data_IF_531820447553
#
_entry.id   IF_531820447553
#
_cell.length_a   1.000
_cell.length_b   1.000
_cell.length_c   1.000
_cell.angle_alpha   90.00
_cell.angle_beta   90.00
_cell.angle_gamma   90.00
#
_symmetry.space_group_name_H-M   'P 1'
#
loop_
_entity.id
_entity.type
_entity.pdbx_description
1 polymer ?
#
# COMPACT_ATOMS: atom_id res chain seq x y z
N UNK A 1 15.77 30.76 4.81
CA UNK A 1 15.30 30.73 3.76
C UNK A 1 14.35 29.29 3.81
N UNK A 2 12.98 30.20 4.03
CA UNK A 2 12.16 28.60 3.67
C UNK A 2 11.61 28.11 2.39
N UNK A 3 11.78 26.59 2.17
CA UNK A 3 11.68 26.23 0.82
C UNK A 3 10.02 25.89 0.42
N UNK A 4 9.96 26.53 -0.35
CA UNK A 4 8.41 26.96 -0.53
C UNK A 4 8.27 25.52 -1.44
N UNK A 5 7.35 25.20 -1.34
CA UNK A 5 6.16 24.14 -1.57
C UNK A 5 5.47 24.54 -2.77
N UNK A 6 6.33 24.03 -4.53
CA UNK A 6 5.09 24.24 -5.09
C UNK A 6 4.06 23.46 -5.57
N UNK A 7 2.87 23.43 -5.83
CA UNK A 7 2.11 22.68 -5.99
C UNK A 7 1.25 22.55 -7.30
N UNK A 8 1.78 21.24 -8.16
CA UNK A 8 0.92 21.18 -9.69
C UNK A 8 -0.35 20.73 -9.26
N UNK A 9 -1.27 21.69 -10.35
CA UNK A 9 -2.60 20.99 -10.18
C UNK A 9 -3.20 20.82 -11.60
N UNK A 10 -4.15 19.68 -11.75
CA UNK A 10 -5.15 19.46 -13.19
C UNK A 10 -6.40 19.47 -12.89
N UNK A 11 -7.30 19.84 -13.58
CA UNK A 11 -8.45 19.69 -13.73
C UNK A 11 -9.08 18.84 -14.58
N UNK A 12 -10.44 18.65 -14.74
CA UNK A 12 -11.05 18.03 -15.62
C UNK A 12 -11.96 19.21 -16.55
N UNK A 13 -12.27 19.06 -17.57
CA UNK A 13 -12.81 19.64 -18.66
C UNK A 13 -14.27 20.47 -17.66
N UNK A 14 -14.99 19.60 -16.61
CA UNK A 14 -16.04 20.35 -15.86
C UNK A 14 -15.53 21.18 -15.00
N UNK A 15 -14.15 21.35 -14.52
CA UNK A 15 -13.40 22.24 -13.64
C UNK A 15 -13.16 21.76 -12.39
N UNK A 16 -13.55 19.98 -11.82
CA UNK A 16 -12.91 19.94 -10.96
C UNK A 16 -12.01 19.22 -11.08
N UNK A 17 -10.97 19.71 -9.66
CA UNK A 17 -9.88 19.31 -9.44
C UNK A 17 -9.47 18.17 -10.46
N UNK A 18 -8.58 17.28 -10.93
CA UNK A 18 -7.96 16.03 -11.43
C UNK A 18 -6.94 15.56 -10.49
N UNK A 19 -6.22 16.41 -10.32
CA UNK A 19 -4.88 15.59 -9.50
C UNK A 19 -3.98 17.14 -8.60
N UNK A 20 -3.33 16.42 -7.48
CA UNK A 20 -2.81 17.90 -6.98
C UNK A 20 -1.35 17.07 -6.40
N UNK A 21 -0.49 17.73 -7.30
CA UNK A 21 0.86 17.29 -6.56
C UNK A 21 2.07 18.13 -5.96
N UNK A 22 2.19 17.67 -4.61
CA UNK A 22 3.14 18.96 -3.86
C UNK A 22 4.72 18.31 -4.38
N UNK A 23 5.12 19.62 -4.87
CA UNK A 23 6.93 19.37 -5.03
C UNK A 23 7.59 20.20 -3.86
N UNK A 24 8.91 19.81 -3.58
CA UNK A 24 10.15 20.56 -2.77
C UNK A 24 11.38 20.26 -3.66
N UNK A 25 12.09 21.69 -3.80
CA UNK A 25 13.20 21.03 -4.70
C UNK A 25 13.03 20.39 -5.98
N UNK A 26 11.83 20.77 -6.87
CA UNK A 26 11.85 19.47 -7.93
C UNK A 26 11.59 18.49 -7.93
N UNK A 27 11.44 18.16 -6.79
CA UNK A 27 11.08 16.60 -6.37
C UNK A 27 9.15 16.26 -5.81
N UNK A 28 8.87 15.58 -5.25
CA UNK A 28 7.40 15.06 -5.12
C UNK A 28 8.06 15.20 -3.77
N UNK A 29 6.98 15.91 -3.07
CA UNK A 29 7.32 16.25 -1.15
C UNK A 29 5.73 16.36 -0.59
N UNK A 30 5.69 15.81 -0.15
CA UNK A 30 3.96 15.76 0.61
C UNK A 30 2.90 14.87 0.03
N UNK A 31 1.77 15.07 0.57
CA UNK A 31 0.90 14.03 -0.39
C UNK A 31 0.24 14.14 -1.64
N UNK A 32 0.61 13.80 -2.67
CA UNK A 32 -0.59 13.49 -3.96
C UNK A 32 -1.73 12.96 -3.59
N UNK A 33 -2.72 14.01 -4.49
CA UNK A 33 -3.66 13.51 -4.16
C UNK A 33 -4.79 13.39 -5.68
N UNK A 34 -5.33 12.66 -6.37
CA UNK A 34 -6.19 12.41 -7.50
C UNK A 34 -7.18 12.49 -6.74
N UNK A 35 -8.90 12.96 -8.02
CA UNK A 35 -10.25 12.70 -7.88
C UNK A 35 -10.49 12.11 -8.92
N UNK A 36 -12.19 11.51 -8.83
CA UNK A 36 -12.70 11.17 -9.60
C UNK A 36 -13.00 12.58 -10.17
N UNK A 37 -14.05 12.65 -11.12
CA UNK A 37 -14.64 13.70 -12.26
C UNK A 37 -15.95 14.26 -11.26
N UNK A 38 -16.52 13.45 -10.09
CA UNK A 38 -17.74 13.59 -9.16
C UNK A 38 -16.88 14.46 -8.27
N UNK A 39 -15.69 14.61 -7.90
CA UNK A 39 -15.04 15.43 -7.02
C UNK A 39 -14.55 14.66 -5.34
N UNK A 40 -14.93 13.32 -5.52
CA UNK A 40 -14.35 12.10 -4.72
C UNK A 40 -12.63 11.95 -4.80
N UNK A 41 -12.35 11.55 -3.50
CA UNK A 41 -10.76 11.79 -3.64
C UNK A 41 -10.84 10.02 -4.41
N UNK A 42 -10.06 9.86 -5.36
CA UNK A 42 -9.65 8.88 -5.54
C UNK A 42 -8.26 7.61 -5.18
N UNK A 43 -7.48 8.84 -4.94
CA UNK A 43 -5.92 8.00 -4.63
C UNK A 43 -5.48 9.23 -4.08
N UNK A 44 -4.34 8.82 -3.15
CA UNK A 44 -3.56 9.85 -2.46
C UNK A 44 -2.56 8.52 -1.95
N UNK A 45 -1.42 9.19 -2.07
CA UNK A 45 0.12 8.66 -1.96
C UNK A 45 1.00 9.66 -1.01
N UNK A 46 1.52 9.44 0.04
CA UNK A 46 2.23 9.99 0.69
C UNK A 46 4.19 9.81 0.05
N UNK A 47 4.72 10.87 -0.44
CA UNK A 47 5.89 11.38 -1.23
C UNK A 47 7.09 12.21 -0.28
N UNK A 48 8.11 11.80 0.08
CA UNK A 48 9.52 12.46 0.90
C UNK A 48 10.38 12.19 -0.11
N UNK A 49 11.02 13.27 -0.04
CA UNK A 49 12.61 13.13 -1.42
C UNK A 49 12.27 12.69 -3.08
N UNK A 50 11.22 12.46 -3.23
CA UNK A 50 10.95 12.11 -4.61
C UNK A 50 10.39 10.58 -4.88
N UNK A 51 10.32 9.96 -3.07
CA UNK A 51 9.90 8.31 -3.26
C UNK A 51 8.62 8.11 -2.55
N UNK A 52 8.10 7.26 -2.49
CA UNK A 52 6.19 7.11 -1.74
C UNK A 52 7.39 6.47 -0.37
N UNK A 53 6.32 7.24 0.72
CA UNK A 53 7.04 6.94 2.01
C UNK A 53 5.80 7.07 3.15
N UNK A 54 4.96 6.08 3.19
CA UNK A 54 3.94 6.07 4.13
C UNK A 54 2.47 4.58 3.38
N UNK A 55 1.41 5.21 3.86
CA UNK A 55 0.74 4.61 3.27
C UNK A 55 -0.18 5.40 2.48
N UNK A 56 0.06 4.32 1.05
CA UNK A 56 -1.03 5.23 0.19
C UNK A 56 -2.32 3.93 0.09
N UNK A 57 -3.39 4.98 -0.34
CA UNK A 57 -4.47 4.65 -0.41
C UNK A 57 -5.23 4.56 -1.87
N UNK A 58 -5.98 4.15 -1.65
CA UNK A 58 -6.96 4.52 -2.93
C UNK A 58 -9.03 3.96 -2.75
N UNK A 59 -9.71 4.67 -3.41
CA UNK A 59 -10.86 4.70 -3.31
C UNK A 59 -11.97 4.42 -3.96
N UNK A 60 -12.99 3.62 -3.93
CA UNK A 60 -13.71 3.92 -4.86
C UNK A 60 -14.74 5.19 -5.30
N UNK A 61 -15.59 5.41 -5.90
CA UNK A 61 -15.64 6.34 -6.48
C UNK A 61 -17.41 7.00 -5.53
N UNK A 62 -17.53 5.46 -4.61
CA UNK A 62 -18.45 5.76 -3.95
C UNK A 62 -18.36 6.20 -2.78
N UNK A 63 -16.59 6.49 -2.54
CA UNK A 63 -15.94 6.84 -1.46
C UNK A 63 -15.22 5.97 -0.72
N UNK A 64 -15.62 4.59 -0.82
CA UNK A 64 -15.11 3.47 -0.28
C UNK A 64 -13.87 3.08 -0.13
N UNK A 65 -12.81 2.50 0.83
CA UNK A 65 -11.60 2.00 0.33
C UNK A 65 -11.78 0.96 -0.23
N UNK A 66 -11.03 0.80 -1.25
CA UNK A 66 -10.41 0.23 -2.73
C UNK A 66 -9.19 -0.99 -2.28
N UNK A 67 -7.68 0.09 -1.86
CA UNK A 67 -6.70 -0.51 -1.13
C UNK A 67 -5.94 0.59 -0.04
N UNK A 68 -5.18 -0.73 0.34
CA UNK A 68 -4.15 -0.06 1.46
C UNK A 68 -2.90 -0.42 0.83
N UNK A 69 -1.90 0.46 0.59
CA UNK A 69 -0.49 -0.15 0.33
C UNK A 69 0.66 0.52 1.26
N UNK A 70 1.41 0.13 1.69
CA UNK A 70 2.88 0.75 2.93
C UNK A 70 3.81 0.58 1.87
N UNK A 71 3.90 1.72 1.54
CA UNK A 71 5.49 2.12 1.34
C UNK A 71 6.79 2.74 2.54
N UNK A 72 8.12 2.11 2.46
CA UNK A 72 8.34 2.44 2.83
C UNK A 72 10.31 2.62 1.76
N UNK A 73 10.40 4.25 1.86
CA UNK A 73 11.53 4.54 0.92
C UNK A 73 11.82 3.97 -0.79
N UNK A 74 10.23 3.84 -1.25
CA UNK A 74 9.60 3.53 -2.05
C UNK A 74 9.43 2.11 -2.74
N UNK A 75 10.04 1.44 -1.51
CA UNK A 75 9.47 0.08 -1.40
C UNK A 75 8.36 -0.17 -1.15
N UNK A 76 7.68 -1.46 -1.42
CA UNK A 76 6.26 -2.39 -0.73
C UNK A 76 6.91 -2.51 0.20
N UNK A 77 6.42 -2.40 1.53
CA UNK A 77 6.64 -2.82 3.31
C UNK A 77 5.30 -3.01 3.92
N UNK A 78 5.38 -3.95 4.53
CA UNK A 78 4.50 -4.52 5.48
C UNK A 78 3.06 -5.05 4.69
N UNK A 79 1.59 -4.70 5.17
CA UNK A 79 0.30 -5.41 4.26
C UNK A 79 -0.04 -4.88 3.35
N UNK A 80 0.28 -5.14 2.03
CA UNK A 80 -1.36 -4.69 0.98
C UNK A 80 -2.49 -5.15 1.42
N UNK A 81 -3.59 -4.27 1.80
CA UNK A 81 -4.77 -4.87 1.97
C UNK A 81 -5.98 -4.27 0.41
N UNK A 82 -6.83 -4.86 -0.23
CA UNK A 82 -7.35 -4.82 -1.27
C UNK A 82 -9.24 -5.01 -0.40
N UNK A 83 -10.16 -4.20 -0.78
CA UNK A 83 -11.19 -4.31 -0.35
C UNK A 83 -12.20 -4.39 -1.75
N UNK A 84 -13.58 -4.87 -1.86
CA UNK A 84 -14.51 -4.99 -2.49
C UNK A 84 -15.43 -3.59 -2.33
N UNK A 85 -15.98 -3.37 -3.36
CA UNK A 85 -16.92 -1.69 -3.21
C UNK A 85 -17.72 -1.73 -2.34
N UNK A 86 -18.51 -2.90 -1.77
CA UNK A 86 -18.96 -3.35 -0.62
C UNK A 86 -18.46 -2.92 1.01
N UNK A 87 -16.80 -2.58 0.62
CA UNK A 87 -16.60 -2.81 2.00
C UNK A 87 -15.76 -4.32 2.67
N UNK A 88 -16.09 -5.19 1.72
CA UNK A 88 -15.78 -6.56 2.84
C UNK A 88 -13.95 -6.21 2.19
N UNK A 89 -13.36 -7.16 3.06
CA UNK A 89 -11.86 -7.34 2.53
C UNK A 89 -11.97 -8.62 1.85
N UNK A 90 -10.91 -8.26 0.71
CA UNK A 90 -10.83 -8.62 -0.95
C UNK A 90 -9.52 -9.74 -0.29
N UNK A 91 -8.21 -9.20 -0.40
CA UNK A 91 -7.20 -9.72 -0.14
C UNK A 91 -6.06 -9.05 1.11
N UNK A 92 -5.29 -9.96 1.00
CA UNK A 92 -4.38 -9.57 1.80
C UNK A 92 -3.00 -9.88 1.45
N UNK A 93 -1.90 -8.92 1.15
CA UNK A 93 -0.71 -9.24 0.69
C UNK A 93 1.00 -9.06 1.41
N UNK A 94 1.26 -9.93 2.14
CA UNK A 94 2.85 -9.39 3.21
C UNK A 94 3.75 -8.81 2.01
N UNK A 95 4.64 -8.01 2.18
CA UNK A 95 5.56 -7.63 1.22
C UNK A 95 6.48 -7.34 2.69
N UNK A 96 7.77 -7.72 2.21
CA UNK A 96 9.22 -7.09 2.73
C UNK A 96 9.83 -6.74 2.11
N UNK A 97 10.76 -5.16 1.34
CA UNK A 97 11.36 -4.55 1.02
C UNK A 97 11.01 -5.02 -0.61
N UNK A 98 9.69 -5.03 -1.41
CA UNK A 98 9.57 -5.10 -2.71
C UNK A 98 8.87 -6.80 -2.94
N UNK A 99 9.52 -7.56 -2.16
CA UNK A 99 9.26 -8.95 -1.93
C UNK A 99 8.17 -9.56 -1.11
N UNK A 100 7.20 -10.71 -1.96
CA UNK A 100 6.43 -11.03 -1.29
C UNK A 100 6.97 -12.17 0.18
N UNK A 101 6.55 -12.11 1.22
CA UNK A 101 6.87 -12.41 2.17
C UNK A 101 6.19 -12.66 3.46
N UNK A 102 5.29 -14.04 3.67
CA UNK A 102 4.12 -14.40 4.72
C UNK A 102 3.54 -15.10 3.46
N UNK A 103 2.25 -15.60 4.79
CA UNK A 103 0.89 -15.29 4.09
C UNK A 103 -0.49 -14.43 3.57
N UNK A 104 -0.25 -14.50 1.91
CA UNK A 104 -1.51 -13.78 1.04
C UNK A 104 -2.16 -14.59 1.29
N UNK A 105 -3.71 -13.58 1.76
CA UNK A 105 -5.05 -14.18 1.88
C UNK A 105 -6.30 -13.65 0.90
N UNK A 106 -7.06 -14.67 0.34
CA UNK A 106 -7.90 -14.05 -0.47
C UNK A 106 -9.48 -14.83 0.46
N UNK A 107 -10.01 -13.59 0.03
CA UNK A 107 -11.37 -13.97 0.96
C UNK A 107 -12.77 -13.59 -0.39
N UNK A 108 -13.89 -14.49 0.18
CA UNK A 108 -15.03 -14.95 -0.54
C UNK A 108 -15.98 -13.51 -0.60
N UNK A 109 -16.47 -13.07 -0.93
CA UNK A 109 -17.74 -12.29 -0.33
C UNK A 109 -18.11 -12.50 0.92
N UNK A 110 -18.70 -13.93 1.47
CA UNK A 110 -19.28 -14.13 2.54
C UNK A 110 -18.33 -14.02 3.64
N UNK A 111 -17.08 -13.32 3.58
CA UNK A 111 -15.84 -13.06 4.45
C UNK A 111 -15.23 -14.55 5.27
N UNK A 112 -15.29 -15.84 3.87
CA UNK A 112 -14.71 -16.98 4.27
C UNK A 112 -13.09 -16.97 3.58
N UNK A 113 -12.42 -17.08 4.27
CA UNK A 113 -10.91 -17.12 3.45
C UNK A 113 -11.35 -18.35 2.44
N UNK A 114 -11.10 -17.87 0.82
CA UNK A 114 -11.31 -18.47 -0.39
C UNK A 114 -9.61 -19.54 -0.30
N UNK A 115 -8.54 -18.58 -0.24
CA UNK A 115 -7.32 -19.30 -0.24
C UNK A 115 -5.86 -18.14 0.67
N UNK A 116 -5.43 -19.30 1.45
CA UNK A 116 -3.77 -18.79 1.64
C UNK A 116 -2.78 -19.78 0.67
N UNK A 117 -2.01 -18.62 0.45
CA UNK A 117 -0.73 -18.71 -0.09
C UNK A 117 0.56 -18.88 0.58
N UNK A 118 1.50 -19.73 0.73
CA UNK A 118 2.53 -19.43 1.73
C UNK A 118 3.75 -18.49 0.94
N UNK A 119 4.63 -17.70 0.95
CA UNK A 119 5.48 -16.85 0.24
C UNK A 119 6.87 -16.69 0.99
N UNK A 120 8.00 -16.90 0.97
CA UNK A 120 9.57 -16.62 1.52
C UNK A 120 10.30 -15.64 0.30
N UNK A 121 10.00 -14.69 0.23
CA UNK A 121 10.73 -13.90 -0.78
C UNK A 121 10.96 -13.97 -1.92
N UNK A 122 9.34 -13.90 -2.46
CA UNK A 122 8.80 -14.13 -3.65
C UNK A 122 8.32 -15.51 -4.10
N UNK A 123 9.05 -16.17 -3.65
CA UNK A 123 9.04 -17.87 -3.77
C UNK A 123 7.47 -18.18 -3.30
N UNK A 124 6.91 -19.01 -3.95
CA UNK A 124 5.86 -19.85 -3.08
C UNK A 124 6.29 -20.86 -2.48
N UNK A 125 6.04 -21.26 -1.25
CA UNK A 125 6.35 -22.44 -0.60
C UNK A 125 5.14 -23.18 0.02
N UNK A 126 5.14 -24.17 0.69
CA UNK A 126 4.78 -24.88 1.44
C UNK A 126 4.06 -24.49 2.72
N UNK A 127 3.30 -24.64 3.00
CA UNK A 127 2.98 -24.05 4.80
C UNK A 127 3.65 -24.59 5.36
N UNK A 128 4.25 -25.81 5.87
CA UNK A 128 5.13 -26.73 5.99
C UNK A 128 6.84 -26.01 6.33
N UNK A 129 7.10 -25.73 4.88
CA UNK A 129 8.26 -24.97 4.79
C UNK A 129 8.07 -23.29 5.11
N UNK A 130 7.13 -23.10 5.09
CA UNK A 130 6.89 -21.45 5.58
C UNK A 130 7.20 -21.73 7.67
N UNK A 131 6.59 -22.38 7.77
CA UNK A 131 6.24 -22.50 9.48
C UNK A 131 7.37 -22.94 10.53
N UNK A 132 8.36 -23.90 9.18
CA UNK A 132 9.71 -24.04 9.48
C UNK A 132 10.81 -22.60 10.36
N UNK A 133 10.35 -22.04 8.69
CA UNK A 133 11.49 -20.64 8.64
C UNK A 133 11.05 -19.59 9.30
N UNK A 134 9.68 -19.74 9.54
CA UNK A 134 9.38 -18.66 10.87
C UNK A 134 9.95 -18.91 11.94
N UNK A 135 9.80 -20.20 12.28
CA UNK A 135 10.26 -20.92 14.06
C UNK A 135 12.01 -20.02 13.94
N UNK A 136 12.54 -20.68 12.87
CA UNK A 136 14.03 -19.99 12.70
C UNK A 136 14.24 -18.95 12.74
N UNK A 137 13.80 -17.69 12.41
CA UNK A 137 13.82 -16.49 12.34
C UNK A 137 13.69 -15.95 13.95
N UNK A 138 12.24 -16.46 14.18
CA UNK A 138 11.84 -15.97 15.55
C UNK A 138 12.90 -16.10 17.05
N UNK A 139 13.32 -18.04 16.18
CA UNK A 139 15.04 -18.51 17.71
C UNK A 139 15.88 -17.27 17.38
N UNK A 140 16.26 -17.28 15.86
CA UNK A 140 17.41 -16.25 15.24
C UNK A 140 17.26 -14.97 16.38
N UNK A 141 15.96 -14.22 16.23
CA UNK A 141 15.75 -12.80 16.90
C UNK A 141 15.92 -13.03 18.29
N UNK A 142 15.31 -14.17 18.90
CA UNK A 142 15.77 -14.13 20.55
C UNK A 142 16.56 -13.76 20.97
N UNK A 143 17.96 -14.81 20.05
CA UNK A 143 19.43 -15.08 20.25
C UNK A 143 20.12 -13.82 20.13
N UNK A 144 20.20 -12.75 19.20
CA UNK A 144 20.54 -11.93 19.39
C UNK A 144 19.62 -10.43 20.43
N UNK A 145 18.99 -10.87 21.21
CA UNK A 145 18.84 -9.88 22.42
C UNK A 145 19.65 -9.99 23.40
N UNK A 146 20.08 -11.21 23.74
CA UNK A 146 21.24 -10.98 24.95
C UNK A 146 22.75 -10.63 24.37
#
# INVERSE_FOLDING_TARGET
MSEQTKVEKGYYPNGQLKYETPYRQNQRHGVVKYWYENGQLQYESPYYKGQRHGIEKGWYENGRIRYEILYHQGQLHGVEKGWCENGQLQYEVPYHQDQRHGVIKWWYKNGKIECERYYLYNEQVTEKEYRKHELIENLACLNKRK
#
